data_IF_673298545798
#
_entry.id   IF_673298545798
#
_cell.length_a   1.000
_cell.length_b   1.000
_cell.length_c   1.000
_cell.angle_alpha   90.00
_cell.angle_beta   90.00
_cell.angle_gamma   90.00
#
_symmetry.space_group_name_H-M   'P 1'
#
loop_
_entity.id
_entity.type
_entity.pdbx_description
1 polymer ?
#
# COMPACT_ATOMS: atom_id res chain seq x y z
N UNK A 1 30.15 -22.87 12.50
CA UNK A 1 29.27 -22.88 11.76
C UNK A 1 27.64 -23.39 12.00
N UNK A 2 27.07 -23.91 13.05
CA UNK A 2 26.22 -24.26 13.28
C UNK A 2 25.18 -23.04 13.88
N UNK A 3 26.05 -22.32 14.97
CA UNK A 3 25.73 -21.03 15.48
C UNK A 3 25.32 -19.77 14.47
N UNK A 4 26.20 -19.77 13.14
CA UNK A 4 25.94 -18.30 12.34
C UNK A 4 24.84 -19.12 11.41
N UNK A 5 24.51 -20.12 11.03
CA UNK A 5 23.20 -20.51 10.52
C UNK A 5 21.80 -20.44 10.99
N UNK A 6 21.79 -20.53 11.98
CA UNK A 6 20.67 -20.32 13.13
C UNK A 6 20.62 -18.87 13.25
N UNK A 7 21.71 -17.89 13.29
CA UNK A 7 21.05 -16.54 13.72
C UNK A 7 20.56 -15.73 11.53
N UNK A 8 21.14 -16.24 10.91
CA UNK A 8 20.60 -16.50 9.55
C UNK A 8 18.98 -16.30 9.30
N UNK A 9 18.70 -17.41 10.34
CA UNK A 9 17.15 -18.14 9.89
C UNK A 9 16.81 -17.38 10.24
N UNK A 10 16.55 -16.74 12.10
CA UNK A 10 16.16 -16.14 12.54
C UNK A 10 16.15 -15.02 12.17
N UNK A 11 17.14 -13.97 11.67
CA UNK A 11 16.10 -12.65 10.62
C UNK A 11 15.96 -12.51 9.77
N UNK A 12 16.05 -13.99 9.13
CA UNK A 12 15.31 -14.27 8.09
C UNK A 12 13.66 -14.14 8.19
N UNK A 13 13.26 -14.95 9.48
CA UNK A 13 11.51 -14.74 9.20
C UNK A 13 11.32 -13.51 10.60
N UNK A 14 12.31 -12.85 10.81
CA UNK A 14 11.47 -11.68 11.39
C UNK A 14 11.32 -10.78 10.52
N UNK A 15 12.26 -10.56 9.41
CA UNK A 15 11.80 -9.98 8.36
C UNK A 15 10.46 -10.19 7.80
N UNK A 16 10.38 -11.75 7.34
CA UNK A 16 9.50 -11.81 6.69
C UNK A 16 7.87 -11.49 7.64
N UNK A 17 7.97 -11.75 8.91
CA UNK A 17 6.89 -11.83 9.83
C UNK A 17 6.59 -10.37 9.51
N UNK A 18 7.62 -9.25 9.60
CA UNK A 18 7.90 -7.74 9.52
C UNK A 18 6.75 -7.50 7.95
N UNK A 19 7.52 -7.85 7.11
CA UNK A 19 6.59 -8.04 6.44
C UNK A 19 5.09 -8.33 5.85
N UNK A 20 4.84 -9.09 6.18
CA UNK A 20 3.66 -9.86 6.61
C UNK A 20 2.46 -8.77 6.89
N UNK A 21 2.81 -7.73 8.98
CA UNK A 21 2.20 -7.57 9.42
C UNK A 21 1.77 -6.02 8.65
N UNK A 22 3.24 -5.30 7.58
CA UNK A 22 2.52 -4.16 6.82
C UNK A 22 1.57 -4.60 6.11
N UNK A 23 1.55 -5.54 5.22
CA UNK A 23 0.54 -5.95 4.37
C UNK A 23 -0.83 -6.13 4.74
N UNK A 24 -1.12 -6.94 6.19
CA UNK A 24 -2.17 -6.94 6.84
C UNK A 24 -2.61 -5.57 7.45
N UNK A 25 -1.97 -4.96 8.00
CA UNK A 25 -2.05 -3.58 8.37
C UNK A 25 -2.70 -2.96 7.04
N UNK A 26 -2.04 -2.60 6.16
CA UNK A 26 -2.69 -2.14 4.83
C UNK A 26 -3.93 -3.04 4.36
N UNK A 27 -4.06 -3.90 4.11
CA UNK A 27 -5.17 -4.60 3.44
C UNK A 27 -7.10 -4.19 4.95
N UNK A 28 -6.63 -4.17 6.49
CA UNK A 28 -7.41 -3.75 7.13
C UNK A 28 -7.73 -2.48 6.65
N UNK A 29 -7.22 -1.40 6.33
CA UNK A 29 -7.36 -0.34 5.83
C UNK A 29 -8.02 0.24 4.97
N UNK A 30 -8.07 -0.72 4.19
CA UNK A 30 -8.58 -1.05 2.99
C UNK A 30 -10.11 -1.01 2.93
N UNK A 31 -10.54 -2.23 3.99
CA UNK A 31 -11.50 -2.53 4.20
C UNK A 31 -12.17 -0.92 4.82
N UNK A 32 -11.93 0.06 5.37
CA UNK A 32 -12.47 1.03 5.80
C UNK A 32 -12.41 2.03 4.73
N UNK A 33 -12.08 1.94 3.43
CA UNK A 33 -12.28 2.67 2.46
C UNK A 33 -13.71 2.76 1.99
N UNK A 34 -14.60 4.03 1.99
CA UNK A 34 -15.70 3.98 0.99
C UNK A 34 -15.40 3.79 -0.33
N UNK A 35 -16.36 2.56 -1.00
CA UNK A 35 -16.86 2.47 -2.55
C UNK A 35 -16.77 3.68 -3.23
N UNK A 36 -16.11 4.10 -3.98
CA UNK A 36 -16.82 5.43 -4.87
C UNK A 36 -15.51 6.19 -5.23
N UNK A 37 -15.50 7.46 -6.21
CA UNK A 37 -14.77 8.54 -6.29
C UNK A 37 -15.40 10.00 -5.24
N UNK A 38 -13.77 10.92 -4.85
CA UNK A 38 -13.15 10.87 -4.39
C UNK A 38 -13.22 9.37 -3.35
N UNK A 39 -12.22 8.75 -3.23
CA UNK A 39 -11.40 7.94 -2.52
C UNK A 39 -11.53 8.23 -0.88
N UNK A 40 -12.46 7.71 0.21
CA UNK A 40 -12.43 8.54 1.56
C UNK A 40 -12.57 7.40 2.37
N UNK A 41 -12.24 7.56 3.82
CA UNK A 41 -12.31 6.67 4.67
C UNK A 41 -13.84 6.72 4.85
N UNK A 42 -14.55 5.47 5.06
CA UNK A 42 -15.74 4.87 5.70
C UNK A 42 -16.54 6.47 6.87
N UNK A 43 -17.73 6.37 6.59
CA UNK A 43 -18.45 7.55 8.04
C UNK A 43 -18.25 6.66 9.10
N UNK A 44 -17.64 7.11 9.73
CA UNK A 44 -17.66 6.80 11.18
C UNK A 44 -15.86 5.94 11.48
N UNK A 45 -15.54 5.25 10.06
CA UNK A 45 -14.21 5.03 10.41
C UNK A 45 -12.65 6.35 10.49
N UNK A 46 -12.70 7.19 11.51
CA UNK A 46 -11.64 8.04 11.87
C UNK A 46 -10.71 7.39 12.16
N UNK A 47 -9.23 7.25 11.53
CA UNK A 47 -8.04 6.96 11.99
C UNK A 47 -7.63 8.35 12.86
N UNK A 48 -6.90 8.28 14.19
CA UNK A 48 -6.17 8.91 15.21
C UNK A 48 -5.17 10.02 14.34
N UNK A 49 -4.21 10.86 14.12
CA UNK A 49 -3.47 11.54 13.52
C UNK A 49 -2.22 10.53 13.76
N UNK A 50 -2.12 9.47 14.58
CA UNK A 50 -1.17 8.70 14.98
C UNK A 50 -1.38 7.30 14.14
N UNK A 51 -2.52 7.06 14.00
CA UNK A 51 -2.66 5.67 12.98
C UNK A 51 -2.44 6.72 11.65
N UNK A 52 -2.72 7.26 11.44
CA UNK A 52 -2.96 7.64 9.81
C UNK A 52 -1.28 7.87 9.57
N UNK A 53 -0.39 8.50 10.31
CA UNK A 53 1.11 8.63 10.51
C UNK A 53 1.76 7.65 9.70
N UNK A 54 1.00 6.13 10.85
CA UNK A 54 1.40 5.04 11.20
C UNK A 54 1.26 4.11 9.61
N UNK A 55 -0.07 4.49 9.20
CA UNK A 55 -0.48 3.80 7.92
C UNK A 55 0.23 4.34 6.87
N UNK A 56 0.64 5.84 6.73
CA UNK A 56 1.57 6.47 5.46
C UNK A 56 3.27 5.86 5.94
N UNK A 57 3.38 5.44 6.97
CA UNK A 57 4.95 5.23 6.78
C UNK A 57 4.80 3.43 6.55
N UNK A 58 3.79 2.55 7.00
CA UNK A 58 3.43 1.15 6.59
C UNK A 58 3.57 1.51 4.78
N UNK A 59 3.14 2.36 4.30
CA UNK A 59 2.65 2.48 2.35
C UNK A 59 4.12 2.65 1.89
N UNK A 60 5.02 3.43 3.26
CA UNK A 60 6.22 4.07 2.55
C UNK A 60 7.49 2.75 2.73
N UNK A 61 7.00 2.23 3.68
CA UNK A 61 8.11 0.72 4.03
C UNK A 61 7.27 -0.33 3.14
N UNK A 62 6.07 -0.51 2.22
CA UNK A 62 5.95 -1.52 1.37
C UNK A 62 6.66 -1.21 0.11
N UNK A 63 6.65 0.15 -0.36
CA UNK A 63 6.95 0.74 -1.78
C UNK A 63 8.59 0.51 -1.46
N UNK A 64 9.56 0.70 -0.23
CA UNK A 64 10.90 0.45 0.02
C UNK A 64 10.95 -0.71 -0.13
N UNK A 65 10.28 -1.92 0.12
CA UNK A 65 9.97 -3.54 0.25
C UNK A 65 9.92 -4.03 -1.66
N UNK A 66 9.34 -3.28 -2.29
CA UNK A 66 9.20 -3.51 -3.69
C UNK A 66 10.17 -3.36 -4.49
N UNK A 67 11.00 -2.27 -3.73
CA UNK A 67 12.21 -1.01 -4.23
C UNK A 67 13.39 -2.14 -4.49
N UNK A 68 13.48 -3.32 -3.20
CA UNK A 68 14.80 -4.32 -3.65
C UNK A 68 14.53 -5.18 -4.93
N UNK A 69 15.31 -5.34 -5.71
CA UNK A 69 15.36 -6.06 -6.84
C UNK A 69 15.93 -7.78 -6.61
N UNK A 70 15.21 -8.88 -6.93
CA UNK A 70 15.84 -10.17 -6.63
C UNK A 70 17.72 -10.11 -6.95
N UNK A 71 17.62 -10.58 -5.85
CA UNK A 71 19.20 -10.92 -5.92
C UNK A 71 19.34 -12.62 -7.05
N UNK A 72 20.57 -12.49 -7.57
CA UNK A 72 21.08 -14.28 -8.00
C UNK A 72 21.07 -15.54 -7.52
N UNK A 73 21.21 -15.17 -6.10
CA UNK A 73 20.92 -16.35 -5.39
C UNK A 73 19.37 -16.76 -4.53
N UNK A 74 18.68 -15.33 -4.85
CA UNK A 74 17.23 -15.63 -4.96
C UNK A 74 16.52 -16.02 -6.22
N UNK A 75 16.89 -15.85 -7.21
CA UNK A 75 16.32 -16.22 -8.52
C UNK A 75 17.11 -17.51 -8.60
N UNK A 76 18.09 -18.38 -8.27
CA UNK A 76 18.42 -19.64 -8.31
C UNK A 76 17.58 -20.65 -7.36
N UNK A 77 17.34 -20.38 -6.17
CA UNK A 77 16.63 -20.18 -4.89
C UNK A 77 15.04 -20.90 -5.61
N UNK A 78 14.24 -19.83 -6.41
CA UNK A 78 13.37 -19.84 -7.20
C UNK A 78 13.31 -20.79 -7.83
N UNK A 79 14.34 -21.17 -8.91
CA UNK A 79 14.54 -21.45 -9.76
C UNK A 79 14.55 -23.31 -9.18
N UNK A 80 15.26 -23.70 -8.12
CA UNK A 80 15.61 -24.47 -7.47
C UNK A 80 14.00 -25.50 -7.02
N UNK A 81 13.42 -24.16 -6.11
CA UNK A 81 12.10 -24.74 -5.78
C UNK A 81 11.10 -24.74 -6.52
N UNK A 82 11.02 -24.31 -7.74
CA UNK A 82 9.95 -24.52 -8.79
C UNK A 82 10.48 -25.95 -10.02
N UNK A 83 11.35 -26.25 -9.44
CA UNK A 83 12.28 -27.77 -10.38
C UNK A 83 11.29 -28.86 -9.78
N UNK A 84 10.83 -28.80 -8.36
CA UNK A 84 9.91 -29.62 -8.15
C UNK A 84 8.79 -30.18 -8.46
N UNK A 85 8.11 -28.82 -9.68
CA UNK A 85 6.90 -29.16 -10.52
C UNK A 85 7.85 -29.91 -11.81
N UNK A 86 6.42 -30.69 -12.76
CA UNK A 86 6.87 -31.67 -14.08
C UNK A 86 7.55 -30.08 -14.97
N UNK A 87 8.48 -30.45 -15.58
CA UNK A 87 8.88 -29.74 -17.12
C UNK A 87 7.83 -30.20 -17.82
N UNK A 88 7.33 -29.35 -18.77
CA UNK A 88 6.42 -29.67 -19.86
C UNK A 88 7.20 -30.30 -21.18
N UNK A 89 6.85 -31.34 -21.80
CA UNK A 89 7.40 -32.16 -22.89
C UNK A 89 7.86 -31.25 -23.77
N UNK A 90 9.26 -31.07 -24.64
CA UNK A 90 10.05 -30.84 -25.27
C UNK A 90 10.54 -29.14 -24.54
N UNK A 91 10.18 -29.22 -23.45
CA UNK A 91 11.01 -27.97 -22.60
C UNK A 91 12.60 -28.30 -22.47
N UNK A 92 13.70 -27.45 -22.93
CA UNK A 92 14.91 -27.44 -22.19
C UNK A 92 14.74 -26.74 -20.53
N UNK A 93 14.82 -27.61 -20.00
CA UNK A 93 15.24 -27.35 -18.97
C UNK A 93 16.10 -25.82 -18.27
N UNK A 94 17.11 -26.51 -18.74
CA UNK A 94 18.33 -25.27 -18.72
C UNK A 94 17.99 -24.34 -19.74
N UNK A 95 17.48 -24.06 -20.43
CA UNK A 95 16.93 -22.55 -21.29
C UNK A 95 16.08 -22.05 -20.14
N UNK A 96 15.16 -23.01 -19.62
CA UNK A 96 14.28 -22.26 -18.45
C UNK A 96 14.90 -21.49 -17.21
N UNK A 97 15.95 -22.17 -16.70
CA UNK A 97 16.89 -21.63 -15.75
C UNK A 97 17.76 -20.58 -15.93
N UNK A 98 18.08 -20.84 -17.41
CA UNK A 98 18.89 -19.43 -18.01
C UNK A 98 17.50 -18.37 -18.43
N UNK A 99 17.02 -18.43 -18.46
CA UNK A 99 15.60 -17.07 -19.12
C UNK A 99 15.61 -16.65 -17.92
N UNK A 100 15.53 -17.24 -16.45
CA UNK A 100 14.84 -16.95 -15.11
C UNK A 100 15.69 -15.71 -14.19
N UNK A 101 16.90 -16.27 -15.02
CA UNK A 101 18.66 -15.51 -14.40
C UNK A 101 18.57 -14.28 -14.97
N UNK A 102 17.80 -14.10 -16.45
CA UNK A 102 17.96 -12.85 -16.92
C UNK A 102 17.20 -11.48 -16.94
N UNK A 103 15.65 -12.42 -16.70
CA UNK A 103 14.27 -11.86 -16.41
C UNK A 103 13.81 -10.83 -15.08
N UNK A 104 14.27 -12.30 -14.21
CA UNK A 104 13.58 -12.18 -12.58
C UNK A 104 14.39 -11.32 -11.90
N UNK A 105 15.60 -10.46 -12.69
CA UNK A 105 16.32 -9.83 -11.49
C UNK A 105 15.37 -7.92 -11.79
N UNK A 106 14.28 -7.98 -12.67
CA UNK A 106 13.68 -6.62 -12.83
C UNK A 106 12.56 -6.48 -11.51
N UNK A 107 12.35 -7.80 -11.32
CA UNK A 107 11.31 -7.95 -9.99
C UNK A 107 11.71 -7.68 -8.46
N UNK A 108 10.97 -7.52 -7.85
CA UNK A 108 11.19 -7.29 -6.46
C UNK A 108 11.37 -9.02 -5.77
N UNK A 109 12.60 -8.68 -4.29
CA UNK A 109 13.14 -9.87 -3.86
C UNK A 109 11.75 -10.65 -3.10
N UNK A 110 10.77 -9.80 -2.93
CA UNK A 110 9.78 -9.92 -2.54
C UNK A 110 8.54 -10.44 -3.13
N UNK A 111 8.26 -9.95 -4.20
CA UNK A 111 7.58 -10.77 -5.24
C UNK A 111 7.88 -11.91 -5.88
N UNK A 112 8.74 -12.05 -5.98
CA UNK A 112 9.65 -13.11 -6.65
C UNK A 112 9.03 -13.89 -5.38
N UNK A 113 9.61 -14.44 -4.31
CA UNK A 113 9.34 -15.26 -2.78
C UNK A 113 8.08 -15.72 -2.87
N UNK A 114 7.01 -14.67 -3.12
CA UNK A 114 5.71 -14.37 -2.88
C UNK A 114 5.39 -15.68 -3.98
N UNK A 115 5.58 -15.11 -5.02
CA UNK A 115 4.91 -15.66 -6.28
C UNK A 115 5.68 -17.36 -6.39
N UNK A 116 6.64 -17.78 -5.81
CA UNK A 116 7.45 -18.70 -6.20
C UNK A 116 6.18 -19.70 -4.58
N UNK A 117 5.93 -18.89 -3.84
CA UNK A 117 5.20 -19.97 -2.39
C UNK A 117 4.11 -19.94 -3.00
N UNK A 118 3.28 -19.16 -3.98
CA UNK A 118 2.00 -19.10 -4.20
C UNK A 118 2.20 -20.23 -5.29
N UNK A 119 2.76 -20.61 -5.76
CA UNK A 119 2.62 -21.50 -7.07
C UNK A 119 3.05 -23.22 -6.35
N UNK A 120 3.83 -23.05 -5.78
CA UNK A 120 4.50 -24.03 -4.86
C UNK A 120 2.96 -24.34 -4.46
N UNK A 121 2.64 -23.73 -3.35
CA UNK A 121 1.25 -24.41 -2.81
C UNK A 121 -0.18 -24.21 -3.66
N UNK A 122 0.01 -23.93 -4.89
CA UNK A 122 -1.07 -24.21 -5.71
C UNK A 122 -2.27 -22.75 -5.66
N UNK A 123 -2.02 -21.93 -5.25
CA UNK A 123 -2.37 -20.50 -4.59
C UNK A 123 -2.52 -19.74 -5.75
N UNK A 124 -1.29 -20.02 -7.18
CA UNK A 124 -1.14 -19.01 -7.95
C UNK A 124 -2.72 -19.02 -9.15
N UNK A 125 -3.23 -18.00 -9.41
CA UNK A 125 -4.43 -17.85 -9.86
C UNK A 125 -3.67 -18.04 -12.00
N UNK A 126 -3.91 -18.58 -12.62
CA UNK A 126 -3.42 -18.29 -14.21
C UNK A 126 -2.50 -19.19 -14.23
N UNK A 127 -1.58 -19.81 -13.53
CA UNK A 127 -0.33 -20.71 -13.57
C UNK A 127 -0.73 -22.24 -13.35
N UNK A 128 0.03 -22.85 -14.06
CA UNK A 128 -0.30 -24.74 -13.85
C UNK A 128 -0.11 -24.94 -12.73
N UNK A 129 -0.76 -26.13 -12.25
CA UNK A 129 -0.74 -26.66 -10.68
C UNK A 129 0.20 -27.88 -11.00
N UNK A 130 0.58 -28.18 -11.94
CA UNK A 130 1.01 -29.33 -12.63
C UNK A 130 2.88 -29.13 -12.84
N UNK A 131 2.22 -28.20 -13.87
CA UNK A 131 3.91 -27.78 -14.80
C UNK A 131 4.74 -26.48 -14.22
N UNK A 132 5.83 -26.92 -14.49
CA UNK A 132 6.52 -25.69 -14.30
C UNK A 132 6.33 -24.49 -14.96
N UNK A 133 6.38 -23.28 -14.24
CA UNK A 133 5.81 -22.16 -14.86
C UNK A 133 6.73 -21.53 -16.42
N UNK A 134 6.45 -21.15 -17.38
CA UNK A 134 7.09 -20.54 -17.64
C UNK A 134 8.10 -19.20 -17.57
N UNK A 135 8.94 -18.51 -17.72
CA UNK A 135 9.44 -17.37 -17.34
C UNK A 135 8.89 -15.72 -17.26
N UNK A 136 7.98 -16.17 -18.54
CA UNK A 136 7.03 -14.98 -19.15
C UNK A 136 5.83 -14.98 -18.04
N UNK A 137 5.08 -16.23 -17.80
CA UNK A 137 4.05 -16.34 -16.69
C UNK A 137 4.81 -16.07 -15.41
N UNK A 138 5.90 -16.61 -14.85
CA UNK A 138 6.36 -16.12 -13.54
C UNK A 138 6.52 -14.76 -13.52
N UNK A 139 7.58 -14.64 -14.34
CA UNK A 139 7.09 -12.67 -14.39
C UNK A 139 6.14 -12.27 -14.20
N UNK A 140 4.72 -12.62 -15.25
CA UNK A 140 3.94 -11.35 -15.10
C UNK A 140 3.36 -11.94 -14.11
N UNK A 141 3.34 -12.92 -13.30
CA UNK A 141 2.43 -13.06 -11.82
C UNK A 141 3.26 -12.42 -10.75
N UNK A 142 4.64 -12.46 -10.61
CA UNK A 142 4.97 -11.55 -10.08
C UNK A 142 5.10 -9.61 -9.92
N UNK A 143 4.81 -9.72 -11.64
CA UNK A 143 4.44 -8.09 -11.70
C UNK A 143 2.80 -7.68 -11.15
N UNK A 144 2.24 -9.00 -11.35
CA UNK A 144 0.61 -8.36 -11.07
C UNK A 144 0.88 -8.72 -9.35
N UNK A 145 1.34 -9.49 -8.56
CA UNK A 145 2.01 -9.07 -6.95
C UNK A 145 2.37 -7.18 -6.92
N UNK A 146 3.07 -7.21 -7.38
CA UNK A 146 3.75 -5.65 -7.05
C UNK A 146 3.09 -4.74 -7.44
N UNK A 147 2.41 -4.45 -8.77
CA UNK A 147 1.12 -3.49 -9.07
C UNK A 147 -0.13 -3.60 -8.15
N UNK A 148 -0.54 -5.18 -7.61
CA UNK A 148 -1.70 -4.91 -6.27
C UNK A 148 -1.25 -4.17 -5.62
N UNK A 149 -0.08 -4.55 -4.84
CA UNK A 149 0.34 -4.50 -3.69
C UNK A 149 0.62 -2.27 -3.70
N UNK A 150 1.59 -1.96 -4.57
CA UNK A 150 1.41 -0.63 -4.81
C UNK A 150 -0.40 -0.39 -5.19
N UNK A 151 -1.16 -0.12 -6.20
CA UNK A 151 -2.41 0.09 -6.02
C UNK A 151 -2.91 0.26 -4.61
N UNK A 152 -2.83 -1.03 -3.78
CA UNK A 152 -3.48 -1.12 -2.63
C UNK A 152 -2.89 0.02 -2.04
N UNK A 153 -1.68 0.25 -1.64
CA UNK A 153 -1.13 1.07 -0.90
C UNK A 153 -1.57 3.06 -1.56
N UNK A 154 -0.66 3.17 -2.44
CA UNK A 154 -1.74 4.56 -3.70
C UNK A 154 -2.78 4.75 -3.03
N UNK A 155 -4.06 4.00 -2.93
CA UNK A 155 -5.99 3.96 -3.01
C UNK A 155 -5.53 4.39 -1.06
N UNK A 156 -4.80 3.69 -0.20
CA UNK A 156 -4.95 4.13 1.17
C UNK A 156 -4.37 5.13 1.21
N UNK A 157 -3.13 5.89 0.63
CA UNK A 157 -2.27 7.16 0.79
C UNK A 157 -3.54 8.07 0.37
N UNK A 158 -4.40 8.15 -0.90
CA UNK A 158 -5.23 8.75 -1.63
C UNK A 158 -6.94 8.83 -0.81
N UNK A 159 -7.22 7.88 -0.21
CA UNK A 159 -8.40 7.87 1.14
C UNK A 159 -8.03 8.77 2.40
N UNK A 160 -6.50 8.86 2.56
CA UNK A 160 -6.05 9.40 3.72
C UNK A 160 -6.48 11.15 3.71
N UNK A 161 -5.54 11.43 2.57
CA UNK A 161 -5.59 12.81 2.35
C UNK A 161 -6.80 13.58 1.80
N UNK A 162 -7.35 12.68 0.94
CA UNK A 162 -9.20 13.38 0.61
C UNK A 162 -9.46 13.33 1.91
N UNK A 163 -9.56 12.79 2.87
CA UNK A 163 -10.22 12.38 4.32
C UNK A 163 -9.46 13.73 4.90
N UNK A 164 -8.40 14.00 5.17
CA UNK A 164 -8.14 15.53 5.18
C UNK A 164 -8.36 16.92 4.82
N UNK A 165 -8.68 16.27 3.98
CA UNK A 165 -8.85 17.80 2.82
C UNK A 165 -10.30 18.03 2.86
N UNK A 166 -11.24 17.07 2.86
CA UNK A 166 -12.50 17.10 3.95
C UNK A 166 -12.83 17.61 4.88
N UNK A 167 -12.23 17.08 6.14
CA UNK A 167 -11.96 17.52 7.50
C UNK A 167 -11.89 19.21 7.29
N UNK A 168 -10.64 19.64 6.44
CA UNK A 168 -10.16 21.33 6.57
C UNK A 168 -11.01 22.27 5.62
N UNK A 169 -11.55 21.47 4.81
CA UNK A 169 -12.55 22.48 4.17
C UNK A 169 -14.09 22.49 5.03
N UNK A 170 -14.45 21.44 5.85
CA UNK A 170 -15.59 21.63 6.70
C UNK A 170 -15.46 22.57 8.10
N UNK A 171 -14.14 22.42 8.71
CA UNK A 171 -13.88 23.39 9.35
C UNK A 171 -13.92 24.62 8.99
N UNK A 172 -13.30 25.20 7.69
CA UNK A 172 -13.18 26.16 7.36
C UNK A 172 -14.65 26.62 7.09
N UNK A 173 -15.73 25.77 6.41
CA UNK A 173 -17.14 26.27 6.50
C UNK A 173 -17.90 26.33 7.49
N UNK A 174 -17.73 25.96 8.60
CA UNK A 174 -18.11 26.44 9.98
C UNK A 174 -17.62 27.16 10.80
N UNK A 175 -16.14 27.64 10.38
CA UNK A 175 -15.64 28.74 10.76
C UNK A 175 -16.08 30.34 10.00
N UNK A 176 -16.23 30.05 8.67
CA UNK A 176 -17.28 31.29 7.99
C UNK A 176 -18.45 30.77 8.02
N UNK A 177 -19.45 30.00 8.69
CA UNK A 177 -20.60 30.07 8.86
C UNK A 177 -20.86 30.23 10.55
N UNK A 178 -19.94 30.99 11.21
CA UNK A 178 -19.93 31.33 12.77
C UNK A 178 -20.65 32.69 12.51
N UNK A 179 -21.82 32.61 13.53
CA UNK A 179 -23.26 33.24 13.96
C UNK A 179 -22.03 33.97 14.67
N UNK A 180 -22.16 35.51 14.29
CA UNK A 180 -21.79 36.49 14.68
C UNK A 180 -22.26 36.90 16.58
N UNK A 181 -21.27 35.97 17.61
CA UNK A 181 -21.85 35.85 18.97
C UNK A 181 -22.21 37.60 19.25
N UNK A 182 -23.51 37.42 20.26
CA UNK A 182 -23.84 38.27 20.89
C UNK A 182 -23.33 39.80 20.88
N UNK A 183 -21.80 39.60 21.10
CA UNK A 183 -21.06 40.85 21.29
C UNK A 183 -20.37 41.34 20.13
N UNK A 184 -20.46 41.04 19.05
CA UNK A 184 -20.35 40.74 17.69
C UNK A 184 -21.66 41.81 17.39
N UNK A 185 -22.96 41.70 17.62
CA UNK A 185 -23.80 42.01 17.28
C UNK A 185 -24.26 43.52 17.84
N UNK A 186 -23.82 43.51 19.26
CA UNK A 186 -23.30 44.36 20.01
C UNK A 186 -23.14 45.51 19.47
N UNK A 187 -21.77 45.20 18.93
CA UNK A 187 -20.84 46.38 18.62
C UNK A 187 -21.28 47.07 16.97
N UNK A 188 -21.76 46.17 16.46
CA UNK A 188 -22.20 46.15 15.09
C UNK A 188 -23.47 47.44 14.82
N UNK A 189 -24.38 47.39 16.06
CA UNK A 189 -25.43 48.12 16.65
C UNK A 189 -25.08 49.18 17.34
N UNK A 190 -24.21 49.58 18.14
CA UNK A 190 -23.57 50.62 18.24
C UNK A 190 -22.95 51.32 17.05
N UNK A 191 -22.06 51.11 16.51
CA UNK A 191 -21.51 51.37 15.07
C UNK A 191 -22.82 51.92 14.14
N UNK A 192 -23.74 51.22 13.76
CA UNK A 192 -25.10 51.47 12.99
C UNK A 192 -25.63 52.81 13.78
N UNK A 193 -26.10 52.73 15.39
CA UNK A 193 -26.37 54.03 16.03
C UNK A 193 -25.32 55.49 15.67
N UNK A 194 -24.06 54.92 15.69
CA UNK A 194 -23.38 56.32 15.78
C UNK A 194 -23.48 56.79 14.06
N UNK A 195 -23.75 56.21 13.23
CA UNK A 195 -23.53 56.22 11.84
C UNK A 195 -24.91 57.02 11.65
N UNK A 196 -25.97 56.73 12.10
CA UNK A 196 -27.39 56.86 11.95
C UNK A 196 -27.61 58.41 12.43
N UNK A 197 -26.73 58.44 13.34
CA UNK A 197 -27.03 59.79 14.30
C UNK A 197 -26.08 60.52 13.48
N UNK A 198 -24.94 61.00 12.93
CA UNK A 198 -24.49 61.89 11.70
C UNK A 198 -25.22 62.33 10.79
N UNK A 199 -26.20 61.55 9.79
CA UNK A 199 -26.66 61.86 8.59
C UNK A 199 -28.31 62.65 9.19
N UNK A 200 -28.86 62.86 10.84
CA UNK A 200 -29.53 63.67 10.99
C UNK A 200 -29.37 65.62 11.08
N UNK A 201 -28.20 65.50 11.17
CA UNK A 201 -27.25 66.77 11.14
C UNK A 201 -26.95 67.60 10.20
N UNK A 202 -27.38 67.16 8.85
CA UNK A 202 -27.14 67.78 7.35
C UNK A 202 -27.97 68.56 7.01
#
# INVERSE_FOLDING_TARGET
MKNSLRKLSQNSLQKALANSEIISHLEKIIEMISPGYPLTLKTGSTLTKQEEEQTLDACNRLETLLSVKASVEQIEKASFLLSSMRVPANTDAKAVVLSYGMLLDRISAYALKKGVEDIVTGQANGISKTFMPTCGELLAYCQTIENTLLSKAGSVRRAIENTREKALKETTAKEHFRPLTLVHKQEIEKVFKSIGGRMKNI
#
